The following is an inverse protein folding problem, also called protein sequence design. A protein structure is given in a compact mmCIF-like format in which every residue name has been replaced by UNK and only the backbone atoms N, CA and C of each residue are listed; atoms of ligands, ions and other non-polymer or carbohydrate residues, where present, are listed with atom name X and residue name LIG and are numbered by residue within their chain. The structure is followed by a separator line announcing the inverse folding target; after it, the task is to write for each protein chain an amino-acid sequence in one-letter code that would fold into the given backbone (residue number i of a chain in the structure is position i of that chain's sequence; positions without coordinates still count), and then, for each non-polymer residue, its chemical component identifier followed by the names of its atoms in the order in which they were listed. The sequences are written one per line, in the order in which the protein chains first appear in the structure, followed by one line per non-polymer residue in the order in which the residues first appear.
data_IF_770625595401
#
_entry.id   IF_770625595401
#
_cell.length_a   1.000
_cell.length_b   1.000
_cell.length_c   1.000
_cell.angle_alpha   90.00
_cell.angle_beta   90.00
_cell.angle_gamma   90.00
#
_symmetry.space_group_name_H-M   'P 1'
#
loop_
_entity.id
_entity.type
_entity.pdbx_description
1 polymer ?
#
# COMPACT_ATOMS: atom_id res chain seq x y z
N UNK A 1 0.91 7.74 -19.54
CA UNK A 1 0.88 7.59 -18.22
C UNK A 1 0.18 8.86 -17.69
N UNK A 2 -0.97 8.78 -16.76
CA UNK A 2 -0.97 10.23 -16.00
C UNK A 2 -0.16 10.28 -15.20
N UNK A 3 0.28 11.58 -15.04
CA UNK A 3 1.25 12.05 -14.12
C UNK A 3 1.05 12.85 -12.64
N UNK A 4 0.95 12.62 -11.80
CA UNK A 4 0.71 12.68 -10.42
C UNK A 4 1.64 13.58 -9.40
N UNK A 5 2.25 14.83 -9.78
CA UNK A 5 3.34 15.60 -9.39
C UNK A 5 2.97 15.80 -7.83
N UNK A 6 1.97 15.76 -7.20
CA UNK A 6 1.65 15.73 -5.87
C UNK A 6 0.95 14.71 -4.99
N UNK A 7 1.09 13.81 -5.78
CA UNK A 7 0.04 12.30 -4.65
C UNK A 7 0.84 11.88 -3.29
N UNK A 8 2.39 12.44 -3.80
CA UNK A 8 3.27 12.09 -2.55
C UNK A 8 2.60 13.13 -1.13
N UNK A 9 1.67 13.93 -1.32
CA UNK A 9 1.13 14.24 -0.21
C UNK A 9 0.12 13.69 0.68
N UNK A 10 -0.73 13.26 -0.15
CA UNK A 10 -1.80 11.70 -0.06
C UNK A 10 -0.69 10.60 0.83
N UNK A 11 0.35 9.93 0.15
CA UNK A 11 1.47 9.24 1.00
C UNK A 11 1.74 9.64 2.46
N UNK A 12 2.61 10.83 2.68
CA UNK A 12 2.61 11.30 3.35
C UNK A 12 1.50 11.84 4.82
N UNK A 13 0.13 11.86 4.26
CA UNK A 13 -1.13 11.50 5.08
C UNK A 13 -0.77 10.76 5.35
N UNK A 14 -0.87 9.39 4.77
CA UNK A 14 -0.87 7.81 4.98
C UNK A 14 0.17 7.29 6.55
N UNK A 15 1.30 7.85 6.00
CA UNK A 15 2.22 7.76 6.92
C UNK A 15 1.95 8.57 8.28
N UNK A 16 1.45 9.72 8.24
CA UNK A 16 1.77 10.65 9.52
C UNK A 16 0.31 10.21 10.02
N UNK A 17 -0.85 9.59 9.41
CA UNK A 17 -2.00 8.76 10.43
C UNK A 17 -1.48 7.51 11.01
N UNK A 18 -0.78 6.75 10.36
CA UNK A 18 -0.52 5.67 10.85
C UNK A 18 0.95 5.70 12.20
N UNK A 19 1.53 6.70 11.87
CA UNK A 19 2.46 7.26 13.04
C UNK A 19 1.58 7.93 13.64
N UNK A 20 0.97 8.61 13.28
CA UNK A 20 -0.27 9.22 14.69
C UNK A 20 -0.92 8.58 15.12
N UNK A 21 -1.14 6.56 15.13
CA UNK A 21 -1.84 5.86 15.63
C UNK A 21 -3.82 7.04 15.50
N UNK A 22 -3.62 7.04 14.75
CA UNK A 22 -5.07 7.77 14.39
C UNK A 22 -6.07 6.48 13.82
N UNK A 23 -7.31 6.79 14.78
CA UNK A 23 -8.53 5.68 14.82
C UNK A 23 -8.86 5.05 13.40
N UNK A 24 -8.47 3.48 12.99
CA UNK A 24 -8.51 3.47 11.54
C UNK A 24 -10.38 3.85 11.57
N UNK A 25 -11.04 4.13 11.99
CA UNK A 25 -12.55 4.46 11.90
C UNK A 25 -12.06 5.77 11.52
N UNK A 26 -11.95 6.80 11.90
CA UNK A 26 -11.43 7.43 11.21
C UNK A 26 -10.97 8.24 9.98
N UNK A 27 -9.64 7.37 9.49
CA UNK A 27 -8.64 7.05 8.80
C UNK A 27 -9.71 6.93 7.36
N UNK A 28 -10.79 5.90 7.62
CA UNK A 28 -11.88 5.23 6.61
C UNK A 28 -12.42 6.53 6.55
N UNK A 29 -12.86 7.23 7.47
CA UNK A 29 -14.21 8.48 7.23
C UNK A 29 -13.17 9.11 5.91
N UNK A 30 -11.81 9.51 6.09
CA UNK A 30 -11.21 10.13 5.95
C UNK A 30 -10.94 10.12 4.55
N UNK A 31 -10.19 8.91 4.26
CA UNK A 31 -10.21 8.24 2.83
C UNK A 31 -11.43 8.54 1.64
N UNK A 32 -12.63 8.22 2.07
CA UNK A 32 -13.90 8.28 1.25
C UNK A 32 -14.54 9.41 1.27
N UNK A 33 -14.24 10.27 1.88
CA UNK A 33 -15.11 11.85 2.50
C UNK A 33 -14.64 12.56 3.23
N UNK A 34 -13.13 12.75 3.52
CA UNK A 34 -12.37 13.71 3.77
C UNK A 34 -12.49 15.18 3.30
N UNK A 35 -13.07 15.20 1.96
CA UNK A 35 -13.18 16.82 1.31
C UNK A 35 -14.33 17.00 1.88
N UNK A 36 -15.47 16.14 2.45
CA UNK A 36 -16.99 16.50 3.02
C UNK A 36 -17.15 16.67 4.33
N UNK A 37 -15.86 16.23 4.67
CA UNK A 37 -16.08 16.02 6.05
C UNK A 37 -15.94 17.99 7.18
N UNK A 38 -16.88 18.59 7.73
CA UNK A 38 -17.05 20.05 7.84
C UNK A 38 -15.98 20.36 8.82
N UNK A 39 -15.05 21.37 8.71
CA UNK A 39 -14.10 21.96 9.70
C UNK A 39 -13.69 23.51 9.28
N UNK A 40 -14.05 24.19 10.42
CA UNK A 40 -14.11 26.07 10.76
C UNK A 40 -12.39 26.24 10.41
N UNK A 41 -11.26 24.93 10.52
CA UNK A 41 -9.73 26.02 10.00
C UNK A 41 -9.87 25.46 8.79
N UNK A 42 -9.22 26.60 7.80
CA UNK A 42 -8.52 26.64 6.35
C UNK A 42 -8.07 25.34 6.23
N UNK A 43 -6.60 25.05 7.22
CA UNK A 43 -5.30 24.28 6.87
C UNK A 43 -6.07 22.97 7.06
N UNK A 44 -7.19 22.80 7.87
CA UNK A 44 -7.38 21.41 7.90
C UNK A 44 -8.34 21.21 6.78
N UNK A 45 -9.14 22.35 6.33
CA UNK A 45 -10.03 22.11 5.01
C UNK A 45 -8.84 21.54 3.73
N UNK A 46 -7.97 22.32 3.53
CA UNK A 46 -6.72 21.38 2.58
C UNK A 46 -6.37 20.12 3.18
N UNK A 47 -6.03 20.13 3.92
CA UNK A 47 -5.64 18.41 4.55
C UNK A 47 -6.71 17.36 3.98
N UNK A 48 -8.30 17.80 4.84
CA UNK A 48 -8.93 16.91 4.41
C UNK A 48 -9.34 16.84 2.92
N UNK A 49 -9.21 17.32 1.87
CA UNK A 49 -8.84 17.22 0.48
C UNK A 49 -7.93 16.15 -0.15
N UNK A 50 -6.45 15.86 0.61
CA UNK A 50 -5.09 15.02 0.70
C UNK A 50 -6.00 14.21 1.33
N UNK A 51 -6.70 14.39 2.39
CA UNK A 51 -6.98 12.82 2.96
C UNK A 51 -7.62 11.87 1.99
N UNK A 52 -8.77 12.68 1.48
CA UNK A 52 -9.17 12.05 0.48
C UNK A 52 -8.75 11.50 -0.66
N UNK A 53 -7.61 11.33 -0.69
CA UNK A 53 -6.49 10.87 -1.78
C UNK A 53 -6.67 9.25 -2.77
N UNK A 54 -7.23 8.98 -1.57
CA UNK A 54 -7.40 7.44 -1.84
C UNK A 54 -8.67 7.70 -2.99
N UNK A 55 -9.47 8.02 -3.09
CA UNK A 55 -10.90 7.57 -4.37
C UNK A 55 -10.30 8.27 -5.97
N UNK A 56 -8.85 9.02 -5.67
CA UNK A 56 -8.26 9.41 -7.01
C UNK A 56 -7.14 8.07 -7.62
N UNK A 57 -6.68 7.38 -6.66
CA UNK A 57 -5.91 6.33 -7.11
C UNK A 57 -7.03 5.76 -8.16
N UNK A 58 -6.21 4.13 -8.52
CA UNK A 58 -6.38 3.62 -9.45
C UNK A 58 -5.82 4.11 -10.89
N UNK A 59 -5.50 2.96 -12.43
CA UNK A 59 -5.77 3.03 -13.24
C UNK A 59 -6.87 3.79 -14.06
N UNK A 60 -5.99 4.82 -15.33
CA UNK A 60 -7.08 5.40 -16.30
C UNK A 60 -6.44 5.10 -17.79
N UNK A 61 -7.83 4.66 -18.08
CA UNK A 61 -7.29 4.10 -19.85
C UNK A 61 -6.65 5.15 -20.95
N UNK A 62 -5.43 4.64 -21.21
CA UNK A 62 -4.66 6.01 -22.38
C UNK A 62 -5.95 6.27 -23.74
N UNK A 63 -6.44 5.20 -23.86
CA UNK A 63 -6.85 5.13 -25.16
C UNK A 63 -8.63 5.45 -25.41
N UNK A 64 -9.61 5.44 -24.13
CA UNK A 64 -10.84 6.05 -23.78
C UNK A 64 -10.89 7.30 -23.40
N UNK A 65 -10.62 8.07 -23.72
CA UNK A 65 -10.86 9.58 -22.56
C UNK A 65 -11.79 10.25 -22.05
N UNK A 66 -12.92 10.54 -23.12
CA UNK A 66 -14.24 11.08 -22.58
C UNK A 66 -15.29 9.71 -22.60
N UNK A 67 -16.64 10.41 -21.91
CA UNK A 67 -17.80 9.73 -22.58
C UNK A 67 -18.15 9.01 -21.50
N UNK A 68 -19.66 8.20 -20.74
CA UNK A 68 -19.88 7.44 -19.99
C UNK A 68 -19.35 6.59 -19.65
N UNK A 69 -18.41 5.80 -20.51
CA UNK A 69 -18.34 4.48 -20.36
C UNK A 69 -16.52 4.99 -19.28
N UNK A 70 -15.93 6.05 -20.24
CA UNK A 70 -14.91 6.06 -19.06
C UNK A 70 -14.93 6.97 -17.97
N UNK A 71 -16.45 7.37 -17.79
CA UNK A 71 -16.36 7.70 -16.35
C UNK A 71 -16.98 6.77 -15.72
N UNK A 72 -17.47 5.68 -15.91
CA UNK A 72 -17.96 4.58 -15.35
C UNK A 72 -17.05 3.37 -15.18
N UNK A 73 -15.71 3.74 -16.01
CA UNK A 73 -14.40 2.78 -15.47
C UNK A 73 -13.91 3.53 -14.38
N UNK A 74 -13.38 4.88 -14.60
CA UNK A 74 -13.35 5.50 -12.81
C UNK A 74 -14.12 5.28 -11.99
N UNK A 75 -15.31 4.83 -12.08
CA UNK A 75 -15.97 5.22 -10.62
C UNK A 75 -15.96 3.20 -10.50
N UNK A 76 -15.67 2.96 -11.48
CA UNK A 76 -15.72 0.94 -10.91
C UNK A 76 -13.98 0.82 -10.15
N UNK A 77 -13.41 1.09 -10.56
CA UNK A 77 -11.82 1.40 -9.71
C UNK A 77 -12.05 2.03 -8.47
N UNK A 78 -12.96 2.67 -8.37
CA UNK A 78 -13.15 3.76 -6.74
C UNK A 78 -13.91 2.76 -5.74
N UNK A 79 -14.80 2.02 -6.76
CA UNK A 79 -15.71 0.79 -6.11
C UNK A 79 -15.33 -0.22 -5.64
N UNK A 80 -14.17 -1.05 -6.80
CA UNK A 80 -13.34 -1.95 -6.74
C UNK A 80 -12.65 -1.80 -5.61
N UNK A 81 -11.47 -0.90 -5.01
CA UNK A 81 -10.45 -0.12 -4.43
C UNK A 81 -11.05 -0.67 -3.28
N UNK A 82 -12.80 0.67 -3.24
CA UNK A 82 -13.39 0.29 -1.69
C UNK A 82 -13.49 -0.71 -0.87
N UNK A 83 -14.85 -1.49 -1.63
CA UNK A 83 -15.01 -2.80 -1.42
C UNK A 83 -13.95 -3.73 -0.91
N UNK A 84 -12.83 -3.97 -1.36
CA UNK A 84 -11.97 -4.82 -1.16
C UNK A 84 -11.20 -4.94 -0.12
N UNK A 85 -10.71 -3.15 0.06
CA UNK A 85 -9.83 -2.78 0.96
C UNK A 85 -10.71 -2.73 2.35
N UNK A 86 -11.82 -1.84 2.16
CA UNK A 86 -12.33 -2.15 4.09
C UNK A 86 -13.76 -3.09 3.85
N UNK A 87 -13.85 -3.66 3.07
CA UNK A 87 -15.54 -4.97 3.14
C UNK A 87 -14.72 -6.45 2.81
N UNK A 88 -13.80 -6.42 2.21
CA UNK A 88 -12.93 -7.50 2.40
C UNK A 88 -13.90 -8.08 1.17
N UNK A 89 -15.09 -7.87 -0.10
CA UNK A 89 -15.50 -8.53 -1.12
C UNK A 89 -15.14 -8.29 -2.39
N UNK A 90 -15.75 -9.32 -3.42
CA UNK A 90 -15.25 -9.01 -5.22
C UNK A 90 -16.80 -8.21 -5.27
N UNK A 91 -16.67 -7.14 -6.14
CA UNK A 91 -17.72 -7.18 -6.91
C UNK A 91 -17.89 -6.76 -7.81
N UNK A 92 -16.68 -6.90 -8.79
CA UNK A 92 -16.74 -6.86 -10.19
C UNK A 92 -17.47 -7.47 -10.56
N UNK A 93 -17.84 -8.67 -11.23
CA UNK A 93 -18.90 -8.82 -11.52
C UNK A 93 -19.91 -8.53 -12.06
N UNK A 94 -20.54 -8.09 -10.69
CA UNK A 94 -22.13 -7.46 -10.89
C UNK A 94 -21.94 -6.48 -11.38
N UNK A 95 -21.33 -5.62 -12.10
CA UNK A 95 -21.03 -4.20 -13.16
C UNK A 95 -21.80 -4.84 -14.24
N UNK A 96 -21.94 -6.08 -15.09
CA UNK A 96 -22.30 -6.63 -16.19
C UNK A 96 -23.77 -7.68 -15.65
N UNK A 97 -23.74 -8.22 -14.79
CA UNK A 97 -24.37 -9.46 -14.56
C UNK A 97 -24.28 -9.64 -13.26
N UNK A 98 -25.77 -10.52 -12.35
CA UNK A 98 -25.59 -10.41 -10.93
C UNK A 98 -24.17 -11.54 -10.92
N UNK A 99 -23.61 -11.19 -9.96
CA UNK A 99 -22.82 -11.82 -9.38
C UNK A 99 -22.95 -13.50 -9.23
N UNK A 100 -21.57 -14.33 -9.86
CA UNK A 100 -22.64 -15.65 -10.06
C UNK A 100 -22.73 -16.77 -9.45
N UNK A 101 -21.48 -16.05 -7.78
CA UNK A 101 -21.87 -17.26 -6.86
C UNK A 101 -21.94 -16.15 -5.81
N UNK A 102 -22.06 -15.03 -5.68
CA UNK A 102 -22.00 -14.15 -4.35
C UNK A 102 -23.54 -13.66 -4.57
N UNK A 103 -24.15 -13.55 -3.19
CA UNK A 103 -25.50 -12.71 -3.16
C UNK A 103 -25.17 -11.26 -3.55
N UNK A 104 -24.50 -10.78 -4.79
CA UNK A 104 -24.22 -9.44 -5.16
C UNK A 104 -24.90 -9.32 -6.29
N UNK A 105 -26.06 -8.20 -6.55
CA UNK A 105 -26.61 -7.84 -7.92
C UNK A 105 -26.04 -7.11 -8.49
N UNK A 106 -26.51 -6.52 -10.08
CA UNK A 106 -26.42 -5.56 -10.29
C UNK A 106 -26.66 -4.40 -10.06
N UNK A 107 -28.18 -4.20 -9.04
CA UNK A 107 -28.53 -3.69 -8.33
C UNK A 107 -27.67 -2.47 -7.51
N UNK A 108 -27.06 -3.63 -6.44
CA UNK A 108 -26.26 -3.22 -5.56
C UNK A 108 -24.97 -2.78 -6.07
N UNK A 109 -24.40 -3.21 -7.05
CA UNK A 109 -22.91 -2.96 -8.20
C UNK A 109 -23.92 -1.21 -8.24
N UNK A 110 -24.50 -0.79 -8.89
CA UNK A 110 -24.91 0.63 -9.53
C UNK A 110 -25.58 1.24 -8.21
N UNK A 111 -26.14 0.78 -6.82
CA UNK A 111 -26.27 1.54 -6.29
C UNK A 111 -24.62 2.28 -5.78
N UNK A 112 -23.34 1.51 -5.58
CA UNK A 112 -22.39 1.70 -5.30
C UNK A 112 -21.87 2.85 -6.29
N UNK A 113 -22.15 2.85 -7.75
CA UNK A 113 -21.84 3.66 -8.44
C UNK A 113 -22.77 4.95 -8.32
N UNK A 114 -23.96 4.93 -7.53
CA UNK A 114 -24.58 6.49 -7.67
C UNK A 114 -23.90 7.07 -6.24
N UNK A 115 -23.22 5.89 -5.54
CA UNK A 115 -22.43 7.38 -4.26
C UNK A 115 -21.44 8.11 -4.89
N UNK A 116 -20.71 7.21 -6.03
CA UNK A 116 -19.29 8.24 -6.49
C UNK A 116 -19.76 8.83 -7.42
N UNK A 117 -20.46 8.70 -8.36
CA UNK A 117 -21.20 9.45 -9.96
C UNK A 117 -21.09 11.22 -9.42
N UNK A 118 -21.13 11.43 -8.37
CA UNK A 118 -21.26 12.86 -8.43
C UNK A 118 -19.93 13.37 -7.71
N UNK A 119 -18.94 12.87 -7.74
CA UNK A 119 -17.29 13.16 -7.56
C UNK A 119 -16.68 13.87 -8.65
N UNK A 120 -16.25 14.73 -9.29
CA UNK A 120 -15.92 15.02 -9.82
C UNK A 120 -14.09 15.52 -10.02
N UNK A 121 -13.74 15.01 -11.32
CA UNK A 121 -12.12 14.85 -11.13
C UNK A 121 -12.00 16.19 -12.17
N UNK A 122 -10.88 17.13 -11.53
CA UNK A 122 -10.11 18.02 -12.84
C UNK A 122 -9.25 17.87 -13.71
N UNK A 123 -9.65 18.05 -14.27
CA UNK A 123 -8.48 17.62 -16.01
C UNK A 123 -8.36 18.32 -17.06
N UNK A 124 -7.43 18.49 -17.57
CA UNK A 124 -7.27 18.93 -19.09
C UNK A 124 -6.39 17.69 -19.90
N UNK A 125 -7.35 17.05 -20.64
CA UNK A 125 -6.96 16.10 -21.50
C UNK A 125 -6.45 14.79 -20.72
N UNK A 126 -4.91 14.68 -21.11
CA UNK A 126 -4.13 13.74 -19.86
C UNK A 126 -3.67 14.39 -18.90
N UNK A 127 -4.29 15.11 -18.38
CA UNK A 127 -3.37 15.64 -17.39
C UNK A 127 -4.13 16.03 -16.29
N UNK A 128 -3.75 15.45 -14.94
CA UNK A 128 -4.64 15.50 -13.99
C UNK A 128 -4.67 16.79 -13.86
N UNK A 129 -5.53 18.10 -13.33
CA UNK A 129 -5.51 19.34 -12.72
C UNK A 129 -5.27 19.28 -11.48
N UNK A 130 -4.32 20.11 -10.75
CA UNK A 130 -4.16 20.28 -9.45
C UNK A 130 -4.81 21.90 -9.44
N UNK A 131 -5.39 21.87 -7.64
CA UNK A 131 -6.12 22.96 -7.38
C UNK A 131 -5.44 23.53 -6.39
N UNK A 132 -5.02 24.85 -6.05
CA UNK A 132 -4.72 25.41 -5.50
C UNK A 132 -5.81 25.76 -3.99
N UNK A 133 -5.19 25.43 -2.90
CA UNK A 133 -6.73 25.34 -1.81
C UNK A 133 -5.77 26.03 -0.58
N UNK A 134 -6.20 26.85 -0.19
CA UNK A 134 -5.89 27.69 0.83
C UNK A 134 -4.20 27.61 0.51
N UNK A 135 -3.41 28.01 -0.59
CA UNK A 135 -1.73 27.72 -0.69
C UNK A 135 -1.29 26.94 -1.03
N UNK A 136 -2.32 25.45 -1.06
CA UNK A 136 -1.28 23.96 -0.80
C UNK A 136 -2.28 23.62 -2.30
N UNK A 137 -1.13 23.20 -3.26
CA UNK A 137 -1.43 22.73 -4.84
C UNK A 137 -1.90 21.10 -4.08
N UNK A 138 -2.53 20.70 -4.56
CA UNK A 138 -3.52 19.12 -4.74
C UNK A 138 -4.53 18.32 -5.41
N UNK A 139 -4.43 17.17 -5.73
CA UNK A 139 -5.68 16.83 -6.26
C UNK A 139 -6.43 16.34 -5.65
N UNK A 140 -7.83 17.75 -6.02
CA UNK A 140 -8.84 17.49 -5.47
C UNK A 140 -9.92 17.07 -6.22
N UNK A 141 -10.11 16.24 -6.04
CA UNK A 141 -11.29 15.08 -6.75
C UNK A 141 -12.70 15.46 -5.59
N UNK A 142 -13.36 16.52 -6.10
CA UNK A 142 -14.08 17.17 -5.20
C UNK A 142 -15.85 17.08 -5.20
N UNK A 143 -16.49 16.55 -4.66
CA UNK A 143 -18.30 16.76 -5.16
C UNK A 143 -18.31 18.24 -5.03
N UNK A 144 -19.12 18.88 -5.79
CA UNK A 144 -18.93 20.29 -6.77
C UNK A 144 -20.77 20.58 -7.02
N UNK A 145 -21.51 20.05 -6.49
CA UNK A 145 -23.26 19.62 -6.15
C UNK A 145 -23.40 19.01 -5.83
N UNK A 146 -24.87 19.87 -5.15
CA UNK A 146 -25.78 19.24 -4.41
C UNK A 146 -26.83 18.15 -5.28
N UNK A 147 -26.86 18.51 -6.47
CA UNK A 147 -27.47 17.72 -7.55
C UNK A 147 -26.61 16.69 -8.30
N UNK A 148 -26.84 15.62 -7.62
CA UNK A 148 -26.16 14.17 -7.93
C UNK A 148 -26.83 13.82 -9.52
N UNK A 149 -26.19 13.08 -10.57
CA UNK A 149 -25.96 12.89 -11.72
C UNK A 149 -27.18 11.50 -11.28
N UNK A 150 -28.42 11.31 -12.64
CA UNK A 150 -29.10 9.88 -11.97
C UNK A 150 -28.54 9.05 -12.71
N UNK A 151 -28.23 8.19 -11.96
CA UNK A 151 -27.58 6.43 -11.94
C UNK A 151 -28.38 5.29 -12.79
N UNK A 152 -27.77 4.91 -13.60
CA UNK A 152 -28.81 3.48 -14.15
C UNK A 152 -27.95 2.25 -14.47
N UNK A 153 -28.93 0.91 -13.90
CA UNK A 153 -27.91 -0.06 -14.72
C UNK A 153 -27.70 0.11 -15.66
N UNK A 154 -26.45 -0.46 -16.09
CA UNK A 154 -25.58 -0.47 -17.67
C UNK A 154 -26.16 -1.81 -18.04
N UNK A 155 -27.15 -2.07 -18.77
CA UNK A 155 -27.34 -3.63 -18.99
C UNK A 155 -26.35 -4.25 -19.97
N UNK A 156 -25.63 -5.60 -19.05
CA UNK A 156 -24.71 -6.00 -19.54
C UNK A 156 -23.23 -5.12 -19.65
N UNK A 157 -23.32 -4.16 -18.82
CA UNK A 157 -22.24 -3.53 -18.67
C UNK A 157 -22.33 -2.34 -19.78
N UNK A 158 -22.71 -2.43 -21.13
CA UNK A 158 -22.99 -1.53 -22.11
C UNK A 158 -23.57 0.12 -21.35
N UNK A 159 -22.41 1.15 -21.89
CA UNK A 159 -22.90 2.47 -21.47
C UNK A 159 -23.80 3.11 -22.21
N UNK A 160 -24.16 2.33 -23.16
CA UNK A 160 -24.94 2.59 -23.98
C UNK A 160 -27.04 2.33 -23.97
N UNK A 161 -26.48 1.56 -23.16
CA UNK A 161 -27.71 0.79 -22.83
C UNK A 161 -27.83 0.83 -21.38
N UNK A 162 -28.51 2.12 -21.16
CA UNK A 162 -29.10 2.37 -19.64
C UNK A 162 -30.72 1.33 -19.40
N UNK A 163 -30.82 0.83 -18.39
CA UNK A 163 -31.51 0.37 -17.63
C UNK A 163 -32.39 1.22 -16.40
N UNK A 164 -33.25 0.55 -15.52
CA UNK A 164 -33.92 1.17 -14.44
C UNK A 164 -33.31 1.97 -13.91
N UNK A 165 -32.91 3.42 -13.24
CA UNK A 165 -32.51 4.55 -12.42
C UNK A 165 -32.47 3.62 -10.89
N UNK A 166 -31.41 3.65 -10.43
CA UNK A 166 -31.17 3.53 -8.74
C UNK A 166 -30.78 4.54 -8.37
N UNK A 167 -31.19 4.11 -6.72
CA UNK A 167 -31.05 5.16 -5.88
C UNK A 167 -29.31 4.92 -4.96
N UNK A 168 -28.71 5.25 -3.98
CA UNK A 168 -27.35 5.45 -3.40
C UNK A 168 -28.19 4.42 -2.60
N UNK A 169 -27.42 2.75 -2.28
CA UNK A 169 -27.36 2.27 -1.24
C UNK A 169 -26.15 0.85 -1.09
N UNK A 170 -26.10 0.48 -0.32
CA UNK A 170 -24.94 -0.55 0.07
C UNK A 170 -25.33 -2.19 -0.43
N UNK A 171 -24.84 -3.09 0.00
CA UNK A 171 -25.22 -4.04 -1.08
C UNK A 171 -26.33 -4.84 0.25
N UNK A 172 -27.44 -4.89 0.09
CA UNK A 172 -28.18 -5.23 0.67
C UNK A 172 -27.94 -6.50 1.56
N UNK A 173 -27.36 -7.46 0.92
CA UNK A 173 -27.08 -8.48 2.05
C UNK A 173 -26.57 -8.33 3.14
N UNK A 174 -25.72 -7.49 3.06
CA UNK A 174 -24.86 -6.54 4.43
C UNK A 174 -25.71 -6.26 5.57
N UNK A 175 -27.00 -5.75 5.48
CA UNK A 175 -27.90 -4.79 5.96
C UNK A 175 -29.27 -5.62 6.06
N UNK A 176 -29.80 -4.89 7.18
CA UNK A 176 -31.20 -5.64 7.54
C UNK A 176 -32.04 -4.17 7.11
N UNK A 177 -31.33 -2.81 7.48
CA UNK A 177 -31.83 -1.49 6.57
C UNK A 177 -30.53 -0.52 5.97
N UNK A 178 -30.87 0.15 5.13
CA UNK A 178 -30.03 0.81 4.38
C UNK A 178 -29.43 2.27 4.89
N UNK A 179 -28.31 2.07 5.21
CA UNK A 179 -27.31 3.13 5.76
C UNK A 179 -28.27 4.62 5.35
N UNK A 180 -28.53 5.68 6.08
CA UNK A 180 -28.94 6.79 5.84
C UNK A 180 -27.65 7.47 5.18
N UNK A 181 -27.83 8.14 3.63
CA UNK A 181 -27.54 9.04 2.93
C UNK A 181 -27.58 10.67 3.24
N UNK A 182 -26.84 11.45 3.76
CA UNK A 182 -27.49 12.62 4.15
C UNK A 182 -27.68 13.68 3.23
N UNK A 183 -28.41 13.56 3.02
CA UNK A 183 -29.32 14.64 2.20
C UNK A 183 -28.96 16.43 2.05
N UNK A 184 -28.04 16.17 0.84
CA UNK A 184 -27.61 17.68 0.68
C UNK A 184 -27.32 19.21 1.35
N UNK A 185 -25.95 19.31 1.53
CA UNK A 185 -25.00 20.24 2.03
C UNK A 185 -25.36 21.30 0.87
N UNK A 186 -25.13 22.72 1.18
CA UNK A 186 -25.03 23.25 0.08
C UNK A 186 -23.58 22.93 -0.82
N UNK A 187 -23.59 22.47 -2.04
CA UNK A 187 -22.10 21.72 -2.79
C UNK A 187 -22.15 20.60 -2.38
N UNK A 188 -22.83 19.57 -1.69
CA UNK A 188 -22.05 18.34 -2.07
C UNK A 188 -23.05 17.49 -1.81
N UNK A 189 -23.19 16.24 -2.48
CA UNK A 189 -24.33 15.04 -2.18
C UNK A 189 -24.50 14.45 -0.95
N UNK A 190 -23.43 14.94 0.05
CA UNK A 190 -23.57 13.87 0.94
C UNK A 190 -23.28 12.45 0.88
N UNK A 191 -23.38 11.51 -0.30
CA UNK A 191 -23.06 10.35 -0.36
C UNK A 191 -22.30 9.40 0.04
N UNK A 192 -20.79 9.79 -0.15
CA UNK A 192 -20.03 9.39 0.02
C UNK A 192 -19.28 9.30 1.88
N UNK A 193 -20.21 10.36 1.99
CA UNK A 193 -19.91 10.21 3.68
C UNK A 193 -20.71 9.60 4.61
N UNK A 194 -21.86 9.63 4.13
CA UNK A 194 -22.85 8.00 4.08
C UNK A 194 -22.27 6.54 3.76
N UNK A 195 -21.81 6.78 3.21
CA UNK A 195 -21.05 5.01 2.95
C UNK A 195 -19.46 4.97 3.88
N UNK A 196 -19.13 6.29 4.33
CA UNK A 196 -18.16 5.84 4.81
C UNK A 196 -18.51 6.09 6.48
N UNK A 197 -19.17 6.49 6.80
CA UNK A 197 -19.76 6.50 8.07
C UNK A 197 -20.39 5.09 7.98
N UNK A 198 -21.05 4.47 7.14
CA UNK A 198 -21.25 2.52 7.28
C UNK A 198 -20.35 1.87 7.84
N UNK A 199 -19.29 2.09 6.27
CA UNK A 199 -18.50 1.39 6.54
C UNK A 199 -17.25 1.61 7.70
N UNK A 200 -17.21 2.11 8.37
CA UNK A 200 -16.88 2.53 9.82
C UNK A 200 -17.32 2.48 10.87
N UNK A 201 -18.56 1.82 10.93
CA UNK A 201 -19.86 1.94 12.09
C UNK A 201 -19.12 0.28 12.73
N UNK A 202 -19.07 0.58 14.15
CA UNK A 202 -19.01 -0.58 14.46
C UNK A 202 -20.43 -1.72 14.54
N UNK A 203 -21.43 -1.28 14.26
CA UNK A 203 -22.54 -2.38 13.50
C UNK A 203 -21.99 -2.94 12.24
N UNK A 204 -21.11 -2.86 11.89
CA UNK A 204 -20.38 -3.53 9.98
C UNK A 204 -19.35 -4.20 10.40
N UNK A 205 -19.34 -5.82 10.51
CA UNK A 205 -17.93 -6.43 11.56
C UNK A 205 -17.08 -6.64 10.39
N UNK A 206 -17.37 -6.44 8.73
CA UNK A 206 -16.46 -6.46 8.40
C UNK A 206 -15.29 -5.84 8.16
N UNK A 207 -15.61 -4.74 8.36
CA UNK A 207 -14.29 -3.39 8.09
C UNK A 207 -13.16 -4.06 9.57
N UNK A 208 -13.59 -3.84 10.45
CA UNK A 208 -12.85 -4.56 11.72
C UNK A 208 -11.95 -6.12 11.36
N UNK A 209 -13.05 -7.06 11.07
CA UNK A 209 -12.30 -8.33 10.21
C UNK A 209 -11.11 -8.37 9.33
N UNK A 210 -11.45 -7.18 8.23
CA UNK A 210 -10.60 -7.31 6.75
C UNK A 210 -9.01 -6.68 7.88
N UNK A 211 -9.45 -5.53 8.64
CA UNK A 211 -8.10 -4.61 8.80
C UNK A 211 -7.26 -6.06 9.76
N UNK A 212 -7.67 -6.39 10.79
CA UNK A 212 -7.35 -7.46 11.55
C UNK A 212 -6.49 -8.82 11.20
N UNK A 213 -7.37 -8.64 10.14
CA UNK A 213 -6.70 -10.05 8.81
C UNK A 213 -5.33 -9.73 8.25
N UNK A 214 -5.46 -8.22 7.79
CA UNK A 214 -4.13 -7.74 7.48
C UNK A 214 -3.27 -7.19 8.35
N UNK A 215 -3.52 -7.05 9.13
CA UNK A 215 -2.10 -7.03 10.46
C UNK A 215 -1.86 -8.42 10.83
N UNK A 216 -2.67 -9.01 11.30
CA UNK A 216 -2.38 -10.50 11.56
C UNK A 216 -1.60 -11.30 10.45
N UNK A 217 -1.99 -10.89 8.85
CA UNK A 217 -0.91 -11.36 7.57
C UNK A 217 0.30 -11.05 7.87
N UNK A 218 0.60 -9.67 8.37
CA UNK A 218 1.84 -8.78 8.30
C UNK A 218 2.86 -9.54 9.39
N UNK A 219 2.15 -10.00 10.30
CA UNK A 219 2.81 -10.59 11.25
C UNK A 219 3.55 -11.94 10.74
N UNK A 220 2.36 -12.90 10.42
CA UNK A 220 2.40 -14.45 10.71
C UNK A 220 2.53 -14.87 9.01
N UNK A 221 2.48 -13.87 8.22
CA UNK A 221 2.88 -14.26 6.84
C UNK A 221 1.51 -14.77 6.32
N UNK A 222 1.02 -15.07 7.03
CA UNK A 222 -0.65 -15.63 6.36
C UNK A 222 -1.66 -14.99 7.17
N UNK A 223 -2.84 -14.62 6.65
CA UNK A 223 -3.83 -14.51 7.36
C UNK A 223 -4.66 -15.07 8.19
N UNK A 224 -5.62 -15.18 8.98
CA UNK A 224 -6.51 -15.58 9.91
C UNK A 224 -7.74 -16.26 8.20
N UNK A 225 -8.27 -15.26 7.43
CA UNK A 225 -8.35 -15.26 6.09
C UNK A 225 -7.36 -15.15 4.95
N UNK A 226 -6.95 -16.35 4.55
CA UNK A 226 -5.82 -16.86 3.12
C UNK A 226 -5.77 -15.77 2.22
N UNK A 227 -7.82 -15.28 1.54
CA UNK A 227 -7.88 -14.59 0.73
C UNK A 227 -8.28 -13.10 1.59
N UNK A 228 -6.94 -12.31 1.16
CA UNK A 228 -6.95 -11.08 2.58
C UNK A 228 -8.15 -10.10 1.75
N UNK A 229 -8.46 -9.80 0.30
CA UNK A 229 -9.46 -9.66 -0.15
C UNK A 229 -10.84 -9.59 -0.27
N UNK A 230 -10.75 -10.96 -0.15
CA UNK A 230 -12.06 -11.39 -0.25
C UNK A 230 -12.71 -12.72 0.77
N UNK A 231 -13.81 -12.20 1.20
CA UNK A 231 -14.72 -13.02 2.64
C UNK A 231 -15.23 -13.20 2.21
N UNK A 232 -15.66 -13.53 0.73
CA UNK A 232 -17.35 -13.94 0.10
C UNK A 232 -17.33 -15.06 0.51
N UNK A 233 -18.03 -15.91 -0.31
CA UNK A 233 -18.57 -17.47 -0.40
C UNK A 233 -17.64 -18.28 -0.77
N UNK A 234 -16.50 -17.17 -2.13
CA UNK A 234 -15.59 -17.96 -2.97
C UNK A 234 -14.08 -17.46 -2.11
N UNK A 235 -13.92 -16.97 -0.76
CA UNK A 235 -13.15 -16.50 -0.51
C UNK A 235 -12.78 -17.83 0.90
N UNK A 236 -11.50 -17.77 0.72
CA UNK A 236 -10.97 -18.78 2.61
C UNK A 236 -11.98 -18.36 3.42
N UNK A 237 -12.61 -19.84 4.43
CA UNK A 237 -13.05 -19.51 5.71
C UNK A 237 -11.77 -18.79 6.59
N UNK A 238 -12.19 -18.80 7.36
CA UNK A 238 -10.95 -18.12 8.34
C UNK A 238 -10.14 -19.56 9.20
N UNK A 239 -9.43 -19.35 9.05
CA UNK A 239 -8.79 -20.83 9.93
C UNK A 239 -8.96 -21.04 11.31
N UNK A 240 -9.17 -19.75 12.22
CA UNK A 240 -9.43 -19.70 13.65
C UNK A 240 -10.56 -18.81 13.75
N UNK A 241 -12.11 -18.97 13.97
CA UNK A 241 -13.00 -18.13 13.62
C UNK A 241 -13.19 -17.36 14.80
N UNK A 242 -13.19 -17.67 15.99
CA UNK A 242 -13.18 -17.48 17.40
C UNK A 242 -11.97 -16.11 17.78
N UNK A 243 -11.05 -17.15 17.61
CA UNK A 243 -9.89 -15.73 17.12
C UNK A 243 -10.28 -14.30 16.69
N UNK A 244 -10.42 -14.56 15.57
CA UNK A 244 -10.90 -13.43 14.38
C UNK A 244 -11.77 -12.41 14.95
N UNK A 245 -12.95 -12.85 15.48
CA UNK A 245 -14.21 -12.59 15.98
C UNK A 245 -13.53 -11.87 17.08
N UNK A 246 -12.72 -12.77 18.43
CA UNK A 246 -12.47 -11.78 19.43
C UNK A 246 -11.46 -10.89 19.20
N UNK A 247 -10.68 -10.62 17.98
CA UNK A 247 -9.43 -9.63 17.73
C UNK A 247 -10.36 -8.57 17.19
N UNK A 248 -11.60 -8.60 15.75
CA UNK A 248 -12.45 -7.80 15.51
C UNK A 248 -12.81 -6.70 16.68
N UNK A 249 -14.14 -7.90 17.70
CA UNK A 249 -14.43 -6.82 18.84
C UNK A 249 -13.56 -6.43 19.66
N UNK A 250 -12.57 -6.76 20.28
CA UNK A 250 -11.55 -6.46 21.34
C UNK A 250 -10.97 -4.74 20.15
N UNK A 251 -10.55 -4.89 18.63
CA UNK A 251 -10.11 -3.98 18.11
C UNK A 251 -10.82 -2.93 17.97
N UNK A 252 -12.30 -3.04 17.61
CA UNK A 252 -13.14 -1.84 17.65
C UNK A 252 -13.64 -1.28 19.12
N UNK A 253 -13.73 -1.87 19.78
CA UNK A 253 -14.38 -1.62 21.32
C UNK A 253 -13.42 -1.11 22.58
N UNK A 254 -12.29 -2.09 22.55
CA UNK A 254 -10.91 -1.90 23.64
C UNK A 254 -9.97 -0.77 23.06
N UNK A 255 -9.88 -1.11 21.98
CA UNK A 255 -8.59 -0.56 20.95
C UNK A 255 -8.98 0.74 20.71
N UNK A 256 -9.94 1.10 20.52
CA UNK A 256 -10.95 2.08 20.21
C UNK A 256 -10.26 2.28 18.70
N UNK A 257 -10.06 1.23 17.91
CA UNK A 257 -9.77 1.81 15.95
C UNK A 257 -8.01 1.85 16.13
N UNK A 258 -7.59 1.66 17.51
CA UNK A 258 -5.91 1.66 17.22
C UNK A 258 -5.47 0.26 16.48
N UNK A 259 -4.53 0.80 15.56
CA UNK A 259 -3.99 -0.30 14.99
C UNK A 259 -2.77 -0.66 15.46
N UNK A 260 -2.28 0.56 16.50
CA UNK A 260 -0.41 0.14 17.42
C UNK A 260 -1.27 -0.75 18.79
N UNK A 261 -2.23 -0.56 19.43
CA UNK A 261 -2.77 -1.43 20.68
C UNK A 261 -3.00 -3.16 19.69
N UNK A 262 -3.29 -3.02 18.47
CA UNK A 262 -3.57 -4.49 18.29
C UNK A 262 -2.32 -5.02 17.80
N UNK A 263 -1.17 -3.96 17.14
CA UNK A 263 0.21 -4.59 17.17
C UNK A 263 0.87 -5.19 18.24
N UNK A 264 0.54 -4.55 19.53
CA UNK A 264 1.10 -4.68 20.74
C UNK A 264 0.36 -5.71 21.33
N UNK A 265 -1.27 -5.68 21.07
CA UNK A 265 -1.62 -7.34 21.59
C UNK A 265 -1.05 -8.06 21.11
N UNK A 266 -0.74 -8.44 19.45
CA UNK A 266 -0.46 -9.75 18.98
C UNK A 266 0.78 -9.67 19.64
N UNK A 267 1.83 -8.87 19.27
CA UNK A 267 3.23 -9.20 19.39
C UNK A 267 3.88 -9.49 21.08
N UNK A 268 2.80 -9.24 21.79
CA UNK A 268 2.70 -9.54 23.49
C UNK A 268 2.00 -10.98 23.78
N UNK A 269 1.42 -11.64 22.86
CA UNK A 269 0.76 -12.80 22.95
C UNK A 269 1.65 -14.19 23.11
N UNK A 270 1.36 -15.28 23.69
CA UNK A 270 2.05 -16.33 23.50
C UNK A 270 1.97 -16.84 22.25
N UNK A 271 1.17 -16.40 21.67
CA UNK A 271 1.54 -17.22 20.12
C UNK A 271 2.28 -16.34 19.02
N UNK A 272 2.87 -14.99 19.31
CA UNK A 272 3.79 -14.30 18.51
C UNK A 272 5.35 -14.62 19.66
N UNK A 273 5.21 -14.65 20.83
CA UNK A 273 6.45 -15.06 21.58
C UNK A 273 6.88 -16.29 21.46
N UNK A 274 5.99 -17.66 21.23
CA UNK A 274 6.63 -18.81 21.14
C UNK A 274 7.72 -18.87 20.01
N UNK A 275 8.75 -19.64 20.83
CA UNK A 275 10.01 -19.76 19.77
C UNK A 275 9.39 -20.64 18.36
N UNK A 276 9.91 -20.20 17.21
CA UNK A 276 9.72 -21.00 15.83
C UNK A 276 10.27 -22.70 15.96
N UNK A 277 9.18 -23.13 16.08
CA UNK A 277 9.18 -24.75 16.37
C UNK A 277 8.96 -25.10 15.08
N UNK A 278 8.81 -26.42 14.60
CA UNK A 278 8.19 -26.51 13.40
C UNK A 278 6.45 -26.77 13.31
N UNK A 279 6.23 -26.54 14.14
CA UNK A 279 4.67 -26.34 14.61
C UNK A 279 4.11 -24.80 14.44
N UNK A 280 5.31 -23.79 14.35
CA UNK A 280 4.97 -22.77 14.74
C UNK A 280 4.14 -21.77 13.69
N UNK A 281 2.98 -20.79 13.80
CA UNK A 281 2.57 -20.34 12.42
C UNK A 281 3.40 -19.45 12.00
N UNK A 282 4.91 -18.89 12.87
CA UNK A 282 5.70 -17.89 11.89
C UNK A 282 6.64 -18.32 11.42
N UNK A 283 6.32 -18.36 9.74
CA UNK A 283 7.12 -18.86 8.89
C UNK A 283 8.46 -18.00 8.45
N UNK A 284 9.45 -18.26 7.88
CA UNK A 284 10.75 -17.29 7.68
C UNK A 284 9.70 -16.52 6.40
N UNK A 285 10.02 -15.34 6.80
CA UNK A 285 9.38 -14.26 5.54
C UNK A 285 10.54 -13.89 5.20
N UNK A 286 10.37 -13.87 3.71
CA UNK A 286 11.52 -12.95 3.05
C UNK A 286 11.05 -11.41 2.83
N UNK A 287 11.63 -10.38 3.50
CA UNK A 287 11.37 -9.21 3.63
C UNK A 287 10.68 -8.62 1.92
N UNK A 288 9.90 -7.88 1.91
CA UNK A 288 9.73 -6.78 0.90
C UNK A 288 10.86 -6.37 0.20
N UNK A 289 11.35 -5.46 -0.81
CA UNK A 289 12.12 -4.94 -1.67
C UNK A 289 12.66 -3.85 -1.04
N UNK A 290 11.54 -3.08 -1.09
CA UNK A 290 11.47 -1.99 0.22
C UNK A 290 12.35 -2.18 1.21
N UNK A 291 11.90 -3.12 2.35
CA UNK A 291 12.60 -3.30 3.30
C UNK A 291 14.04 -3.90 3.00
N UNK A 292 14.33 -4.85 2.46
CA UNK A 292 15.67 -5.18 2.05
C UNK A 292 16.44 -3.69 1.12
N UNK A 293 16.34 -3.05 0.45
CA UNK A 293 16.74 -1.69 0.27
C UNK A 293 16.96 -0.88 1.35
N UNK A 294 16.08 -0.46 2.19
CA UNK A 294 16.34 0.19 3.43
C UNK A 294 17.04 -0.46 4.13
N UNK A 295 17.00 -2.00 4.63
CA UNK A 295 18.15 -2.29 5.61
C UNK A 295 19.66 -2.39 4.84
N UNK A 296 19.18 -2.31 3.77
CA UNK A 296 20.82 -2.31 3.09
C UNK A 296 21.56 -0.36 3.44
N UNK A 297 20.38 0.30 2.79
CA UNK A 297 20.82 1.75 3.50
C UNK A 297 21.22 1.84 4.76
N UNK A 298 20.48 1.03 6.15
CA UNK A 298 20.69 0.93 7.43
C UNK A 298 21.94 0.58 7.65
N UNK A 299 22.33 -0.36 6.68
CA UNK A 299 23.61 -1.46 7.50
C UNK A 299 24.80 -0.34 7.03
N UNK A 300 24.59 -0.19 5.90
CA UNK A 300 25.84 0.69 5.23
C UNK A 300 25.89 2.36 6.21
N UNK A 301 25.11 2.52 6.92
CA UNK A 301 25.08 3.51 7.55
C UNK A 301 24.84 4.73 6.88
N UNK A 302 24.16 5.01 5.30
CA UNK A 302 23.49 5.89 4.21
C UNK A 302 22.48 6.24 4.54
N UNK A 303 21.54 5.23 5.30
CA UNK A 303 20.02 5.86 5.61
C UNK A 303 19.57 7.19 5.81
N UNK A 304 19.33 8.12 4.70
CA UNK A 304 18.45 8.99 5.27
C UNK A 304 17.45 8.98 5.53
N UNK A 305 17.16 9.34 6.66
CA UNK A 305 16.13 9.33 7.91
C UNK A 305 14.56 10.69 7.37
N UNK A 306 15.08 11.40 6.62
CA UNK A 306 14.01 12.36 6.40
C UNK A 306 12.78 11.71 5.49
N UNK A 307 11.94 12.49 6.48
CA UNK A 307 10.74 12.08 6.79
C UNK A 307 9.76 13.13 5.29
N UNK A 308 8.31 12.71 4.59
CA UNK A 308 7.70 13.58 4.08
C UNK A 308 8.23 14.43 3.19
N UNK A 309 7.57 14.92 1.97
CA UNK A 309 7.71 15.94 1.06
C UNK A 309 7.97 15.06 0.21
N UNK A 310 8.53 15.67 -1.70
CA UNK A 310 8.44 15.35 -2.61
C UNK A 310 8.71 13.51 -2.92
N UNK A 311 8.70 12.56 -4.18
CA UNK A 311 8.99 11.28 -4.31
C UNK A 311 10.73 11.55 -4.69
N UNK A 312 11.35 10.79 -4.82
CA UNK A 312 13.15 10.86 -5.76
C UNK A 312 12.68 9.47 -6.31
N UNK A 313 13.64 9.74 -7.27
CA UNK A 313 13.60 8.72 -8.39
C UNK A 313 15.19 8.39 -7.98
N UNK A 314 15.72 7.23 -7.68
CA UNK A 314 16.81 5.99 -7.34
C UNK A 314 17.34 6.56 -9.22
N UNK A 315 18.58 5.69 -9.36
CA UNK A 315 19.68 5.85 -10.38
C UNK A 315 19.00 4.25 -10.76
N UNK A 316 18.68 3.95 -12.25
CA UNK A 316 18.40 2.91 -13.37
C UNK A 316 19.54 2.65 -14.05
N UNK A 317 19.68 1.35 -14.06
CA UNK A 317 20.48 1.63 -15.49
C UNK A 317 20.49 1.79 -16.69
N UNK A 318 21.46 2.60 -17.63
CA UNK A 318 20.96 2.63 -18.87
C UNK A 318 20.20 1.66 -19.75
N UNK A 319 20.61 0.78 -19.82
CA UNK A 319 19.68 -0.60 -20.73
C UNK A 319 18.04 -0.37 -20.16
N UNK A 320 17.87 -0.44 -18.65
CA UNK A 320 16.39 -0.22 -18.96
C UNK A 320 15.73 1.18 -19.40
N UNK A 321 16.17 2.13 -19.51
CA UNK A 321 16.33 3.74 -20.22
C UNK A 321 15.70 3.21 -21.69
N UNK A 322 17.00 2.49 -22.51
CA UNK A 322 17.10 2.54 -23.73
C UNK A 322 15.71 2.15 -24.47
N UNK A 323 15.36 0.89 -23.97
CA UNK A 323 14.30 0.84 -24.28
C UNK A 323 12.98 1.28 -24.36
N UNK A 324 12.90 2.69 -23.85
CA UNK A 324 11.63 3.88 -24.06
C UNK A 324 12.11 4.62 -25.37
N UNK A 325 10.91 5.37 -25.92
CA UNK A 325 11.11 5.96 -26.70
C UNK A 325 11.18 7.40 -26.15
N UNK A 326 11.30 8.04 -25.30
CA UNK A 326 12.20 9.40 -24.71
C UNK A 326 12.41 9.04 -23.72
N UNK A 327 14.02 8.87 -23.91
CA UNK A 327 15.43 8.04 -23.16
C UNK A 327 15.80 9.32 -22.35
N UNK A 328 15.21 10.73 -22.76
CA UNK A 328 16.14 11.93 -22.26
C UNK A 328 15.50 12.24 -20.79
N UNK A 329 13.91 12.61 -20.51
CA UNK A 329 12.67 12.96 -20.11
C UNK A 329 12.49 11.73 -18.86
N UNK A 330 12.38 10.39 -19.61
CA UNK A 330 11.62 9.12 -18.97
C UNK A 330 11.85 9.18 -17.54
N UNK A 331 13.15 9.35 -17.19
CA UNK A 331 13.56 9.25 -15.89
C UNK A 331 15.26 9.57 -15.69
N UNK A 332 14.61 11.25 -14.46
CA UNK A 332 16.13 11.44 -14.46
C UNK A 332 16.24 11.46 -12.59
N UNK A 333 17.53 10.68 -12.49
CA UNK A 333 17.70 10.46 -11.45
C UNK A 333 18.14 11.37 -9.84
N UNK A 334 17.23 11.56 -9.15
CA UNK A 334 17.64 12.43 -7.69
C UNK A 334 18.89 12.65 -7.15
N UNK A 335 19.69 13.19 -6.60
CA UNK A 335 20.60 13.68 -6.08
C UNK A 335 20.79 12.21 -5.28
N UNK A 336 21.99 11.61 -4.44
CA UNK A 336 22.17 10.96 -3.32
C UNK A 336 22.08 11.01 -2.45
N UNK A 337 21.44 12.36 -1.95
CA UNK A 337 21.26 12.50 -0.66
C UNK A 337 20.01 11.95 -0.29
N UNK A 338 19.19 12.72 -1.39
CA UNK A 338 17.72 12.26 -1.62
C UNK A 338 17.26 10.66 -2.28
N UNK A 339 18.27 10.01 -2.51
CA UNK A 339 17.97 8.66 -3.36
C UNK A 339 18.31 7.57 -2.34
N UNK A 340 18.93 8.07 -0.98
CA UNK A 340 18.95 7.48 0.53
C UNK A 340 17.73 7.31 1.37
N UNK A 341 17.23 7.52 0.73
CA UNK A 341 15.62 8.00 1.47
C UNK A 341 15.33 6.60 1.61
N UNK A 342 14.26 6.11 2.40
CA UNK A 342 13.58 4.76 2.75
C UNK A 342 12.69 4.75 1.64
N UNK A 343 12.28 3.63 1.36
CA UNK A 343 11.77 3.56 -0.45
C UNK A 343 10.47 3.77 -0.89
N UNK A 344 10.00 3.72 0.94
CA UNK A 344 8.40 4.30 0.42
C UNK A 344 8.67 5.52 0.00
N UNK A 345 9.84 6.23 -0.20
CA UNK A 345 9.71 8.05 -0.94
C UNK A 345 10.21 7.57 -2.29
N UNK A 346 10.12 6.15 -3.09
CA UNK A 346 10.50 6.02 -4.33
C UNK A 346 9.50 6.55 -4.70
N UNK A 347 9.71 7.11 -6.38
CA UNK A 347 8.62 7.44 -7.11
C UNK A 347 8.34 6.34 -8.31
N UNK A 348 6.90 5.80 -7.72
CA UNK A 348 6.60 4.77 -9.05
C UNK A 348 5.85 5.40 -9.95
N UNK A 349 6.62 4.78 -11.16
CA UNK A 349 5.88 4.46 -13.06
C UNK A 349 5.72 3.56 -13.36
N UNK A 350 4.23 3.41 -13.73
CA UNK A 350 3.72 1.69 -14.33
C UNK A 350 4.61 1.27 -15.35
N UNK A 351 5.25 2.37 -15.86
CA UNK A 351 5.68 2.01 -17.67
C UNK A 351 7.47 2.02 -17.29
N UNK A 352 7.66 1.97 -16.31
CA UNK A 352 9.10 2.10 -16.29
C UNK A 352 9.63 2.22 -14.37
N UNK A 353 9.61 0.07 -14.37
CA UNK A 353 9.82 -0.22 -12.85
C UNK A 353 10.75 -0.12 -12.72
N UNK A 354 11.78 0.27 -10.99
CA UNK A 354 13.22 0.32 -10.47
C UNK A 354 13.74 -1.13 -10.70
N UNK A 355 14.02 -1.52 -11.71
CA UNK A 355 14.78 -3.00 -12.01
C UNK A 355 15.18 -3.72 -10.89
N UNK A 356 15.58 -3.90 -9.91
CA UNK A 356 16.06 -4.29 -8.09
C UNK A 356 14.48 -4.50 -7.82
N UNK A 357 13.27 -3.40 -8.21
CA UNK A 357 11.82 -3.78 -7.36
C UNK A 357 11.24 -4.68 -8.25
N UNK A 358 11.17 -4.10 -9.47
CA UNK A 358 10.92 -5.90 -10.27
C UNK A 358 11.06 -7.35 -10.13
N UNK A 359 12.49 -7.04 -10.02
CA UNK A 359 13.30 -8.73 -9.78
C UNK A 359 12.44 -8.77 -8.19
N UNK A 360 12.27 -8.21 -7.22
CA UNK A 360 12.09 -8.90 -5.71
C UNK A 360 10.85 -8.73 -5.88
N UNK A 361 9.62 -8.86 -6.67
CA UNK A 361 8.35 -8.67 -6.60
C UNK A 361 7.42 -7.62 -5.78
N UNK A 362 8.35 -6.64 -6.01
CA UNK A 362 6.95 -5.19 -6.06
C UNK A 362 5.66 -5.59 -6.45
N UNK A 363 5.14 -4.46 -4.79
CA UNK A 363 3.88 -4.83 -5.87
C UNK A 363 3.25 -4.36 -6.67
N UNK A 364 1.99 -4.96 -7.08
CA UNK A 364 1.56 -4.80 -8.36
C UNK A 364 0.89 -3.21 -8.25
N UNK A 365 1.45 -2.28 -9.84
CA UNK A 365 0.94 -0.77 -9.39
C UNK A 365 0.11 -0.33 -9.93
N UNK A 366 -0.63 -1.63 -10.61
CA UNK A 366 -2.34 -1.51 -11.70
C UNK A 366 -3.36 -1.97 -10.90
N UNK A 367 -2.76 -2.64 -10.24
CA UNK A 367 -4.39 -3.24 -9.38
C UNK A 367 -4.19 -3.60 -8.07
N UNK A 368 -4.91 -3.97 -7.31
CA UNK A 368 -4.91 -4.07 -5.28
C UNK A 368 -4.18 -5.24 -5.14
N UNK A 369 -3.29 -5.43 -4.46
CA UNK A 369 -2.51 -6.06 -4.08
C UNK A 369 -2.17 -7.01 -2.56
N UNK A 370 -3.25 -7.27 -2.21
CA UNK A 370 -3.74 -8.20 -1.07
C UNK A 370 -2.62 -9.01 -0.26
N UNK A 371 -1.67 -9.35 -1.15
CA UNK A 371 -0.68 -10.48 -0.64
C UNK A 371 0.46 -10.29 -1.78
N UNK A 372 1.67 -10.02 -1.52
CA UNK A 372 2.58 -9.80 -2.78
C UNK A 372 2.98 -11.49 -2.95
N UNK A 373 3.31 -11.67 -4.29
CA UNK A 373 3.75 -12.86 -4.75
C UNK A 373 5.80 -12.76 -4.36
N UNK A 374 5.99 -14.20 -3.77
CA UNK A 374 7.84 -14.42 -3.09
C UNK A 374 8.10 -15.49 -4.13
N UNK A 375 8.64 -15.26 -4.88
CA UNK A 375 9.33 -15.95 -5.97
C UNK A 375 10.58 -16.13 -5.19
N UNK A 376 11.89 -17.21 -5.42
CA UNK A 376 12.72 -17.62 -5.10
C UNK A 376 13.51 -18.36 -6.19
N UNK A 377 13.92 -17.08 -7.33
CA UNK A 377 14.60 -17.29 -7.89
C UNK A 377 16.40 -16.81 -8.28
N UNK A 378 16.84 -17.54 -9.66
CA UNK A 378 18.04 -16.80 -9.53
C UNK A 378 18.96 -15.42 -9.69
N UNK A 379 17.97 -14.92 -11.26
CA UNK A 379 17.84 -13.65 -11.00
C UNK A 379 17.72 -12.85 -9.97
N UNK A 380 17.18 -13.21 -8.46
CA UNK A 380 17.05 -12.44 -7.72
C UNK A 380 18.76 -12.17 -7.01
N UNK A 381 19.03 -13.51 -6.83
CA UNK A 381 20.11 -13.78 -5.74
C UNK A 381 21.54 -12.89 -6.42
N UNK A 382 21.40 -13.16 -7.90
CA UNK A 382 22.25 -12.30 -9.16
C UNK A 382 21.92 -10.81 -8.80
N UNK A 383 20.51 -10.40 -8.48
CA UNK A 383 20.37 -8.62 -8.85
C UNK A 383 21.04 -7.90 -7.69
N UNK A 384 20.67 -8.83 -6.16
CA UNK A 384 21.12 -8.52 -4.72
C UNK A 384 23.34 -8.54 -5.44
N UNK A 385 23.63 -9.51 -5.83
CA UNK A 385 24.97 -9.52 -6.08
C UNK A 385 25.48 -8.60 -6.43
N UNK A 386 24.71 -8.40 -8.11
CA UNK A 386 25.68 -7.27 -9.08
C UNK A 386 25.55 -6.44 -9.42
N UNK A 387 23.93 -5.79 -8.50
CA UNK A 387 23.45 -4.61 -8.86
C UNK A 387 24.70 -3.28 -8.83
N UNK A 388 24.88 -2.18 -9.02
CA UNK A 388 24.94 -1.01 -8.41
C UNK A 388 24.95 -0.79 -7.45
N UNK A 389 23.73 -0.59 -6.75
CA UNK A 389 23.21 0.07 -5.74
C UNK A 389 23.61 -1.12 -4.92
N UNK A 390 23.81 -2.65 -4.65
CA UNK A 390 24.45 -3.38 -4.09
C UNK A 390 25.85 -2.91 -3.46
N UNK A 391 26.78 -2.93 -4.93
CA UNK A 391 28.11 -2.40 -4.50
C UNK A 391 28.16 -1.03 -4.36
N UNK A 392 27.87 -0.35 -4.59
CA UNK A 392 28.00 1.49 -3.89
C UNK A 392 27.49 0.86 -2.14
N UNK A 393 26.49 0.25 -1.37
CA UNK A 393 26.42 0.00 -0.50
C UNK A 393 27.55 -0.93 0.27
N UNK A 394 27.63 -2.06 -0.58
CA UNK A 394 28.71 -2.68 0.19
C UNK A 394 30.76 -1.63 0.35
N UNK A 395 30.43 -0.63 -0.68
CA UNK A 395 31.60 -0.06 -0.30
C UNK A 395 31.46 0.71 1.24
N UNK A 396 30.20 1.74 0.58
CA UNK A 396 30.07 2.51 2.13
C UNK A 396 29.88 1.27 3.66
N UNK A 397 29.26 0.30 3.36
CA UNK A 397 29.60 -0.70 4.74
C UNK A 397 30.89 -1.14 5.16
N UNK A 398 31.87 -1.61 4.10
CA UNK A 398 33.10 -1.39 4.81
C UNK A 398 34.11 -0.32 5.14
N UNK A 399 33.83 0.61 4.80
CA UNK A 399 33.85 2.17 5.41
C UNK A 399 33.54 2.21 6.74
N UNK A 400 32.08 2.23 6.59
CA UNK A 400 31.46 2.25 8.07
C UNK A 400 32.52 1.29 8.82
N UNK A 401 32.14 -0.22 8.70
CA UNK A 401 33.16 -0.95 9.33
C UNK A 401 34.78 -0.55 10.00
N UNK A 402 35.58 -0.13 8.58
CA UNK A 402 36.56 0.70 9.11
C UNK A 402 36.87 1.70 10.30
N UNK A 403 35.55 2.62 10.11
CA UNK A 403 35.58 3.99 10.66
C UNK A 403 35.07 3.13 12.46
N UNK A 404 34.23 2.56 12.94
CA UNK A 404 33.60 1.82 13.98
C UNK A 404 34.62 1.04 13.89
N UNK A 405 35.25 0.08 14.03
CA UNK A 405 36.25 -1.58 14.38
C UNK A 405 37.86 -1.29 14.41
N UNK A 406 38.18 0.01 13.41
CA UNK A 406 39.39 0.09 12.79
C UNK A 406 40.07 -0.85 11.81
N UNK A 407 41.32 -1.06 12.27
CA UNK A 407 42.26 -2.53 11.50
C UNK A 407 41.79 -3.87 11.60
N UNK A 408 41.05 -3.93 12.60
CA UNK A 408 41.17 -5.08 13.07
C UNK A 408 39.87 -5.93 12.64
N UNK A 409 40.70 -7.15 11.90
CA UNK A 409 40.04 -7.81 10.97
C UNK A 409 39.06 -8.63 11.41
N UNK A 410 38.94 -9.12 12.52
CA UNK A 410 37.90 -9.90 13.85
C UNK A 410 36.94 -9.32 13.98
N UNK A 411 37.23 -7.85 14.13
CA UNK A 411 36.37 -7.17 15.28
C UNK A 411 35.54 -6.60 13.94
N UNK A 412 35.70 -6.26 12.53
CA UNK A 412 35.07 -5.83 11.55
C UNK A 412 34.14 -6.94 11.33
N UNK A 413 34.31 -8.13 11.02
CA UNK A 413 33.61 -9.13 10.88
C UNK A 413 32.34 -9.08 11.80
N UNK A 414 32.69 -9.59 13.25
CA UNK A 414 32.03 -9.63 14.04
C UNK A 414 30.84 -8.38 13.97
N UNK A 415 31.73 -6.47 13.91
CA UNK A 415 31.17 -5.59 14.18
C UNK A 415 29.66 -5.58 12.57
N UNK A 416 30.05 -6.22 11.51
CA UNK A 416 29.40 -6.55 10.23
C UNK A 416 28.24 -8.04 10.69
N UNK A 417 28.21 -8.66 11.20
CA UNK A 417 27.08 -10.03 11.70
C UNK A 417 26.09 -9.14 12.55
N UNK A 418 26.87 -8.11 13.60
CA UNK A 418 26.29 -8.00 14.89
C UNK A 418 24.99 -6.41 13.66
N UNK A 419 25.80 -5.83 12.71
CA UNK A 419 24.70 -4.46 11.71
C UNK A 419 23.34 -5.45 11.23
N UNK A 420 24.15 -6.49 10.25
CA UNK A 420 23.07 -7.13 9.47
C UNK A 420 22.29 -8.00 9.81
N UNK A 421 23.26 -8.93 10.35
CA UNK A 421 22.09 -9.98 10.88
C UNK A 421 22.03 -10.24 12.58
N UNK A 422 22.14 -8.52 13.36
CA UNK A 422 21.53 -8.99 14.80
C UNK A 422 21.72 -9.95 16.01
N UNK A 423 23.30 -10.83 15.43
CA UNK A 423 23.65 -11.68 15.71
C UNK A 423 25.00 -12.09 15.97
N UNK A 424 26.39 -12.18 16.77
CA UNK A 424 27.36 -13.10 16.34
C UNK A 424 27.33 -13.92 15.07
N UNK A 425 28.83 -13.36 14.59
CA UNK A 425 29.16 -14.82 13.95
C UNK A 425 29.78 -15.90 14.83
N UNK A 426 28.89 -17.48 14.17
CA UNK A 426 29.86 -18.51 14.73
C UNK A 426 31.23 -18.39 14.66
N UNK A 427 31.28 -19.73 15.03
CA UNK A 427 33.19 -19.89 15.16
C UNK A 427 33.46 -20.24 13.44
N UNK A 428 32.60 -21.09 12.82
CA UNK A 428 32.97 -21.54 11.61
C UNK A 428 32.89 -20.02 10.88
N UNK A 429 31.34 -19.46 10.62
CA UNK A 429 31.51 -18.19 9.76
C UNK A 429 32.32 -17.10 10.21
N UNK A 430 33.09 -17.05 11.44
CA UNK A 430 34.32 -16.23 11.66
C UNK A 430 35.35 -16.89 11.00
N UNK A 431 36.12 -18.10 11.03
CA UNK A 431 37.18 -18.43 10.04
C UNK A 431 37.10 -18.47 8.84
N UNK A 432 35.61 -18.72 8.33
CA UNK A 432 35.53 -18.49 6.59
C UNK A 432 35.69 -17.42 6.38
N UNK A 433 35.02 -16.10 6.91
CA UNK A 433 35.26 -14.67 6.32
C UNK A 433 36.73 -14.17 6.83
N UNK A 434 37.66 -14.26 7.86
CA UNK A 434 39.02 -14.17 8.02
C UNK A 434 40.04 -15.06 6.91
N UNK A 435 39.27 -16.35 6.50
CA UNK A 435 40.24 -16.63 5.63
C UNK A 435 39.65 -15.73 4.48
N UNK A 436 38.33 -15.90 3.85
CA UNK A 436 38.34 -15.26 2.56
C UNK A 436 38.92 -13.98 2.31
N UNK A 437 39.10 -12.57 3.63
CA UNK A 437 39.99 -11.61 3.73
C UNK A 437 41.29 -11.57 3.22
N UNK A 438 41.99 -12.66 3.16
CA UNK A 438 43.12 -13.21 2.41
C UNK A 438 43.52 -12.87 1.57
N UNK A 439 42.29 -13.20 0.52
CA UNK A 439 42.24 -13.36 -1.02
C UNK A 439 41.47 -11.74 -1.74
N UNK A 440 40.38 -11.68 -0.44
CA UNK A 440 39.45 -10.42 -1.20
C UNK A 440 38.86 -9.45 0.09
N UNK A 441 38.54 -7.74 -0.74
CA UNK A 441 38.56 -7.02 0.24
C UNK A 441 37.37 -7.52 1.21
N UNK A 442 37.52 -6.19 1.75
CA UNK A 442 36.48 -6.05 3.09
C UNK A 442 34.97 -5.56 2.13
N UNK A 443 34.88 -5.00 1.20
CA UNK A 443 33.57 -5.01 0.44
C UNK A 443 33.01 -5.68 -0.05
N UNK A 444 33.79 -7.01 -0.74
CA UNK A 444 33.24 -8.15 -0.94
C UNK A 444 32.95 -9.03 0.28
N UNK A 445 33.10 -8.88 1.04
CA UNK A 445 32.53 -9.58 2.55
C UNK A 445 31.44 -9.14 3.03
N UNK A 446 31.30 -7.53 2.91
CA UNK A 446 29.76 -6.20 3.16
C UNK A 446 29.18 -7.46 2.00
N UNK A 447 29.26 -7.22 0.59
CA UNK A 447 28.68 -7.93 -0.42
C UNK A 447 27.76 -9.45 -0.20
N UNK A 448 29.00 -10.31 0.31
CA UNK A 448 28.43 -11.65 0.57
C UNK A 448 27.57 -11.21 1.91
N UNK A 449 27.76 -10.93 3.14
CA UNK A 449 26.84 -10.50 3.80
C UNK A 449 25.33 -10.45 3.39
N UNK A 450 25.03 -8.81 2.53
CA UNK A 450 24.04 -8.99 2.08
C UNK A 450 23.31 -9.33 1.00
N UNK A 451 23.95 -10.76 0.99
CA UNK A 451 23.19 -12.00 0.19
C UNK A 451 23.30 -13.05 0.42
N UNK A 452 23.20 -13.16 2.21
CA UNK A 452 22.92 -14.13 2.52
C UNK A 452 21.50 -14.38 2.85
N UNK A 453 20.85 -15.05 2.56
CA UNK A 453 19.73 -15.60 3.10
C UNK A 453 19.05 -15.04 4.24
N UNK A 454 19.99 -15.43 5.25
CA UNK A 454 19.10 -14.75 6.48
C UNK A 454 19.52 -12.91 6.71
N UNK A 455 19.94 -12.17 5.34
CA UNK A 455 19.55 -10.68 5.42
C UNK A 455 18.77 -10.64 4.88
N UNK A 456 17.53 -11.65 4.00
CA UNK A 456 16.49 -11.38 3.02
C UNK A 456 15.65 -12.21 4.19
N UNK A 457 15.79 -13.26 4.73
CA UNK A 457 14.84 -14.03 5.52
C UNK A 457 15.23 -13.80 6.58
N UNK A 458 14.59 -12.91 7.58
CA UNK A 458 15.04 -12.31 9.31
C UNK A 458 14.31 -13.50 10.16
N UNK A 459 15.29 -14.08 11.47
CA UNK A 459 14.32 -14.97 12.27
C UNK A 459 13.50 -13.96 12.92
#
# INVERSE_FOLDING_TARGET
NFFYPHAWRYRDYVIAAFNDDKPYDEFIKEQLAGDLMKTDDPQRKAARIIDAGFVALGPKTVNERTGLRFELDVVDEQISNTVQAFLGLTIGCARCHDHKFEPLSMHDYYSLVAIFNPLTRPREGRTELTRTIEGTNVYAWQELSADAPATHIMLRGSATRPGERVEPAVPAILVEQQPEFPVTEKGTTGRRLGLARWIADERNPLTARVIVNRVWQQHFGEGLVSTANDFGLMGAKSAHPELHDFLAHWFMHDAQWSLKELHRLILTSRAWQSRKTADSPIRYRRLEVEAIRDSMLAVSGRLNSKRFGPAFRPAIPLAAIEANTDKESVWKASAESETSRRSVYVFAKRGLIVPMFETLDMADTVCSCPQRQVTTVAPQALTLFNSEFTQQQSHAFAQRLRNEAGDDTEQQIRRAWRLALCREPTAVEQAKMEAFLNDESLEEVCRVIMNLNEFVYPE
#
